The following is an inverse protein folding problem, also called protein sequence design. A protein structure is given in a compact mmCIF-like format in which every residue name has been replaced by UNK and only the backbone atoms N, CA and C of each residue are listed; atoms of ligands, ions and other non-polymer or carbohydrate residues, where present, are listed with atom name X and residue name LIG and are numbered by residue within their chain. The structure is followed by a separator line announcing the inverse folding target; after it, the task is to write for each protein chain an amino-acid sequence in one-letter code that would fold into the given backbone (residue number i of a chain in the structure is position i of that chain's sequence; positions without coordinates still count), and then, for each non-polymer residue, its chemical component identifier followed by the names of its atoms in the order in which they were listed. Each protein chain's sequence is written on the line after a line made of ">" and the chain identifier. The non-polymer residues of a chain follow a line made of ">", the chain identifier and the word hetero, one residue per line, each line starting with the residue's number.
data_IF_438851077168
#
_entry.id   IF_438851077168
#
_cell.length_a   1.000
_cell.length_b   1.000
_cell.length_c   1.000
_cell.angle_alpha   90.00
_cell.angle_beta   90.00
_cell.angle_gamma   90.00
#
_symmetry.space_group_name_H-M   'P 1'
#
loop_
_entity.id
_entity.type
_entity.pdbx_description
1 polymer ?
#
# COMPACT_ATOMS: atom_id res chain seq x y z
N UNK A 1 -27.07 -7.11 -10.08
CA UNK A 1 -26.18 -5.80 -9.32
C UNK A 1 -25.89 -6.00 -7.76
N UNK A 2 -24.75 -6.46 -7.18
CA UNK A 2 -24.25 -6.29 -5.66
C UNK A 2 -23.95 -4.79 -5.84
N UNK A 3 -24.83 -4.49 -5.03
CA UNK A 3 -24.77 -3.05 -3.97
C UNK A 3 -23.03 -3.29 -3.06
N UNK A 4 -21.87 -2.81 -3.67
CA UNK A 4 -20.97 -3.05 -2.22
C UNK A 4 -21.45 -2.05 -1.67
N UNK A 5 -21.24 -2.45 -0.21
CA UNK A 5 -22.03 -1.52 1.17
C UNK A 5 -21.12 -0.28 1.12
N UNK A 6 -21.77 0.38 1.36
CA UNK A 6 -21.59 2.38 1.00
C UNK A 6 -20.82 2.19 2.33
N UNK A 7 -21.13 1.55 3.46
CA UNK A 7 -20.07 1.67 4.53
C UNK A 7 -19.15 1.04 4.61
N UNK A 8 -18.96 0.54 3.55
CA UNK A 8 -17.66 -0.09 3.45
C UNK A 8 -15.98 0.46 2.70
N UNK A 9 -16.96 1.20 2.48
CA UNK A 9 -16.06 2.64 1.38
C UNK A 9 -15.82 3.90 2.32
N UNK A 10 -16.60 3.88 3.36
CA UNK A 10 -16.26 5.02 4.18
C UNK A 10 -15.41 4.83 4.94
N UNK A 11 -15.16 3.36 5.97
CA UNK A 11 -14.18 2.60 6.31
C UNK A 11 -12.79 2.29 5.95
N UNK A 12 -13.10 2.58 4.46
CA UNK A 12 -11.41 1.98 3.79
C UNK A 12 -10.50 3.81 3.67
N UNK A 13 -11.73 4.97 3.64
CA UNK A 13 -11.13 5.94 3.30
C UNK A 13 -10.42 6.51 4.76
N UNK A 14 -11.61 5.98 5.73
CA UNK A 14 -10.99 6.58 7.08
C UNK A 14 -9.90 6.19 7.54
N UNK A 15 -9.42 4.58 7.40
CA UNK A 15 -8.29 3.83 7.69
C UNK A 15 -7.23 4.83 6.45
N UNK A 16 -7.33 4.73 5.87
CA UNK A 16 -6.29 5.50 4.90
C UNK A 16 -6.25 7.11 5.12
N UNK A 17 -6.71 7.60 5.37
CA UNK A 17 -6.74 9.48 5.54
C UNK A 17 -6.14 9.21 7.11
N UNK A 18 -6.31 8.51 8.03
CA UNK A 18 -5.89 8.25 9.50
C UNK A 18 -4.50 8.09 9.10
N UNK A 19 -4.15 7.22 8.37
CA UNK A 19 -2.54 6.45 7.91
C UNK A 19 -2.15 7.58 7.42
N UNK A 20 -2.41 7.94 6.28
CA UNK A 20 -1.95 9.53 5.23
C UNK A 20 -1.44 10.50 6.64
N UNK A 21 -2.22 10.84 7.73
CA UNK A 21 -2.05 11.61 8.56
C UNK A 21 -1.66 11.40 9.57
N UNK A 22 -0.84 9.99 9.87
CA UNK A 22 0.02 9.69 10.85
C UNK A 22 1.22 9.36 10.49
N UNK A 23 1.40 9.25 9.18
CA UNK A 23 2.57 8.89 8.68
C UNK A 23 3.96 9.67 8.64
N UNK A 24 4.93 9.06 9.86
CA UNK A 24 6.08 9.80 9.77
C UNK A 24 7.31 9.08 9.20
N UNK A 25 8.09 10.02 8.75
CA UNK A 25 9.58 9.18 8.38
C UNK A 25 10.28 8.45 9.08
N UNK A 26 10.44 7.54 8.62
CA UNK A 26 11.68 6.33 9.80
C UNK A 26 11.02 5.85 10.74
N UNK A 27 9.80 6.62 11.36
CA UNK A 27 8.97 5.42 12.03
C UNK A 27 8.16 4.77 11.20
N UNK A 28 8.17 3.10 12.24
CA UNK A 28 7.53 1.89 11.28
C UNK A 28 5.89 2.54 11.94
N UNK A 29 5.17 1.68 11.03
CA UNK A 29 3.76 1.25 11.28
C UNK A 29 3.45 0.53 12.04
N UNK A 30 3.14 0.31 13.04
CA UNK A 30 2.61 -0.61 14.19
C UNK A 30 0.88 -1.24 13.97
N UNK A 31 0.44 -2.15 13.12
CA UNK A 31 -1.17 -2.85 12.90
C UNK A 31 -1.22 -2.91 13.97
N UNK A 32 -0.35 -3.31 15.12
CA UNK A 32 -0.84 -3.92 16.83
C UNK A 32 -1.69 -2.98 17.41
N UNK A 33 -1.10 -1.66 16.95
CA UNK A 33 -1.47 -0.32 17.65
C UNK A 33 -2.20 0.03 16.54
N UNK A 34 -2.50 0.64 15.75
CA UNK A 34 -3.73 0.72 14.95
C UNK A 34 -4.94 -0.35 15.23
N UNK A 35 -5.13 -1.74 15.62
CA UNK A 35 -5.78 -2.49 16.16
C UNK A 35 -6.18 -2.34 17.33
N UNK A 36 -5.51 -2.02 18.25
CA UNK A 36 -5.66 -2.26 19.87
C UNK A 36 -6.42 -1.02 20.12
N UNK A 37 -5.79 0.63 19.44
CA UNK A 37 -5.70 1.67 20.28
C UNK A 37 -6.45 2.60 19.35
N UNK A 38 -6.51 2.44 18.12
CA UNK A 38 -7.17 3.43 17.15
C UNK A 38 -8.82 2.57 16.28
N UNK A 39 -8.46 1.79 15.76
CA UNK A 39 -9.73 1.56 14.85
C UNK A 39 -10.11 0.42 15.84
N UNK A 40 -11.75 0.42 16.62
CA UNK A 40 -12.37 -0.42 17.61
C UNK A 40 -13.33 -0.79 16.39
N UNK A 41 -14.13 -0.26 15.55
CA UNK A 41 -15.08 -0.39 14.50
C UNK A 41 -14.71 -1.71 13.66
N UNK A 42 -15.71 -2.49 13.59
CA UNK A 42 -15.30 -3.87 12.89
C UNK A 42 -15.27 -3.48 11.19
N UNK A 43 -15.48 -2.47 10.42
CA UNK A 43 -15.34 -2.61 9.51
C UNK A 43 -13.98 -1.88 8.70
N UNK A 44 -13.88 -0.80 9.84
CA UNK A 44 -12.22 -0.43 9.75
C UNK A 44 -11.11 -1.33 10.12
N UNK A 45 -11.68 -1.89 11.25
CA UNK A 45 -10.83 -3.18 10.83
C UNK A 45 -10.57 -4.19 10.23
N UNK A 46 -11.87 -4.55 9.05
CA UNK A 46 -11.38 -5.40 7.97
C UNK A 46 -11.06 -4.34 6.60
N UNK A 47 -11.16 -3.41 6.67
CA UNK A 47 -10.51 -2.64 5.73
C UNK A 47 -8.65 -2.23 6.11
N UNK A 48 -8.38 -2.47 7.61
CA UNK A 48 -7.22 -2.27 7.74
C UNK A 48 -6.57 -3.90 7.65
N UNK A 49 -7.13 -5.20 7.59
CA UNK A 49 -6.79 -6.22 7.28
C UNK A 49 -6.50 -5.97 5.69
N UNK A 50 -7.36 -5.61 4.81
CA UNK A 50 -6.95 -5.55 3.56
C UNK A 50 -6.10 -4.85 3.36
N UNK A 51 -6.42 -3.87 3.41
CA UNK A 51 -4.92 -2.75 2.84
C UNK A 51 -3.68 -3.55 3.68
N UNK A 52 -3.45 -3.73 4.69
CA UNK A 52 -2.28 -4.42 5.52
C UNK A 52 -1.99 -5.83 4.25
N UNK A 53 -2.94 -6.92 3.80
CA UNK A 53 -2.62 -7.97 3.23
C UNK A 53 -1.71 -7.28 1.77
N UNK A 54 -2.32 -5.93 1.07
CA UNK A 54 -2.09 -5.35 -0.06
C UNK A 54 -0.94 -5.21 0.24
N UNK A 55 -0.35 -4.55 1.66
CA UNK A 55 1.05 -4.11 1.46
C UNK A 55 2.38 -5.09 1.39
N UNK A 56 1.91 -6.12 1.89
CA UNK A 56 2.89 -7.71 1.68
C UNK A 56 3.03 -8.09 0.09
N UNK A 57 1.96 -7.63 -0.71
CA UNK A 57 1.78 -8.24 -2.10
C UNK A 57 2.51 -7.60 -3.01
N UNK A 58 2.12 -6.03 -2.74
CA UNK A 58 2.36 -5.04 -3.47
C UNK A 58 3.72 -5.28 -4.12
N UNK A 59 5.23 -5.27 -3.20
CA UNK A 59 6.20 -5.08 -4.00
C UNK A 59 6.75 -6.78 -4.85
N UNK A 60 6.45 -7.59 -4.50
CA UNK A 60 6.12 -8.56 -5.66
C UNK A 60 5.51 -8.18 -6.95
N UNK A 61 4.21 -7.80 -6.97
CA UNK A 61 3.70 -7.09 -7.99
C UNK A 61 4.74 -6.13 -9.21
N UNK A 62 5.03 -5.32 -8.03
CA UNK A 62 5.88 -4.49 -8.99
C UNK A 62 6.92 -4.65 -9.11
N UNK A 63 7.52 -5.55 -8.90
CA UNK A 63 8.83 -6.48 -9.60
C UNK A 63 8.07 -6.98 -11.09
N UNK A 64 7.48 -7.93 -10.80
CA UNK A 64 7.46 -8.95 -11.78
C UNK A 64 6.06 -7.73 -12.72
N UNK A 65 5.60 -7.01 -12.52
CA UNK A 65 4.93 -5.72 -13.61
C UNK A 65 6.10 -5.63 -14.29
N UNK A 66 6.86 -4.63 -13.63
CA UNK A 66 8.27 -3.69 -14.23
C UNK A 66 8.67 -5.40 -15.31
N UNK A 67 9.38 -6.17 -14.70
CA UNK A 67 9.90 -7.48 -15.42
C UNK A 67 8.74 -7.89 -17.23
N UNK A 68 7.48 -7.89 -16.80
CA UNK A 68 6.92 -8.19 -17.68
C UNK A 68 6.44 -6.91 -18.79
N UNK A 69 6.32 -5.73 -18.05
CA UNK A 69 6.33 -4.57 -19.15
C UNK A 69 6.72 -3.82 -19.74
N UNK A 70 8.25 -4.06 -19.05
CA UNK A 70 10.02 -3.10 -18.82
C UNK A 70 9.26 -1.32 -18.59
N UNK A 71 8.45 -1.50 -17.78
CA UNK A 71 7.57 -0.20 -16.90
C UNK A 71 7.04 -0.52 -15.58
N UNK A 72 7.10 0.09 -14.88
CA UNK A 72 6.89 0.22 -13.32
C UNK A 72 5.34 0.24 -13.51
N UNK A 73 4.02 -0.38 -13.00
CA UNK A 73 2.63 0.06 -13.10
C UNK A 73 2.19 1.36 -12.45
N UNK A 74 1.40 1.82 -12.84
CA UNK A 74 0.43 3.31 -12.78
C UNK A 74 0.02 2.79 -10.94
N UNK A 75 -0.57 3.78 -10.51
CA UNK A 75 -1.35 4.11 -9.24
C UNK A 75 -2.85 3.42 -9.72
N UNK A 76 -3.41 4.06 -10.92
CA UNK A 76 -4.80 3.62 -11.30
C UNK A 76 -4.18 1.52 -10.96
N UNK A 77 -3.57 1.14 -11.72
CA UNK A 77 -3.29 -0.53 -12.24
C UNK A 77 -2.89 -0.65 -11.04
N UNK A 78 -2.09 -0.24 -9.60
CA UNK A 78 -2.12 -1.03 -8.41
C UNK A 78 -3.46 -1.02 -7.64
N UNK A 79 -4.18 0.07 -7.46
CA UNK A 79 -5.49 0.37 -7.13
C UNK A 79 -6.32 -0.95 -8.27
N UNK A 80 -6.04 -1.12 -8.63
CA UNK A 80 -7.23 -2.52 -9.58
C UNK A 80 -6.62 -3.18 -9.05
N UNK A 81 -5.47 -3.54 -9.64
CA UNK A 81 -4.82 -5.11 -8.73
C UNK A 81 -5.06 -5.44 -7.36
N UNK A 82 -5.37 -4.58 -6.40
CA UNK A 82 -5.50 -5.04 -5.21
C UNK A 82 -7.01 -4.24 -4.64
N UNK A 83 -7.62 -4.21 -5.72
CA UNK A 83 -9.01 -4.07 -5.02
C UNK A 83 -9.06 -2.37 -4.33
N UNK A 84 -8.66 -1.33 -4.85
CA UNK A 84 -8.51 -0.35 -3.70
C UNK A 84 -9.27 0.41 -4.48
N UNK A 85 -9.90 1.54 -3.61
CA UNK A 85 -10.95 2.07 -4.47
C UNK A 85 -10.58 3.59 -5.21
N UNK A 86 -9.87 4.04 -5.00
CA UNK A 86 -8.61 4.96 -5.43
C UNK A 86 -7.33 4.63 -5.83
N UNK A 87 -6.69 5.50 -7.12
CA UNK A 87 -5.62 5.72 -7.17
C UNK A 87 -4.96 6.13 -5.76
N UNK A 88 -5.21 7.08 -5.39
CA UNK A 88 -4.61 7.74 -3.69
C UNK A 88 -4.69 6.63 -2.61
N UNK A 89 -5.52 5.58 -2.61
CA UNK A 89 -5.31 4.43 -1.81
C UNK A 89 -3.82 3.74 -2.17
N UNK A 90 -3.59 3.90 -3.30
CA UNK A 90 -2.38 3.03 -3.60
C UNK A 90 -0.79 4.26 -3.22
N UNK A 91 -1.37 5.23 -3.66
CA UNK A 91 0.08 6.33 -3.20
C UNK A 91 0.16 5.92 -1.56
N UNK A 92 -0.99 6.15 -0.75
CA UNK A 92 -0.74 5.71 0.74
C UNK A 92 0.29 4.44 1.52
N UNK A 93 -0.43 3.79 0.44
CA UNK A 93 0.25 2.34 0.91
C UNK A 93 2.14 2.24 0.44
N UNK A 94 2.25 3.13 -0.68
CA UNK A 94 3.34 3.43 -1.05
C UNK A 94 4.28 3.93 -0.31
N UNK A 95 3.66 5.15 0.14
CA UNK A 95 4.46 5.68 1.40
C UNK A 95 4.63 5.14 2.25
N UNK A 96 3.36 4.32 3.01
CA UNK A 96 3.74 3.37 4.28
C UNK A 96 5.10 2.62 3.82
N UNK A 97 5.42 2.10 2.80
CA UNK A 97 6.24 1.42 2.06
C UNK A 97 8.24 2.13 2.56
N UNK A 98 7.41 3.75 2.02
CA UNK A 98 8.92 4.57 1.78
C UNK A 98 9.24 5.12 3.10
N UNK A 99 8.40 5.31 3.82
CA UNK A 99 8.46 5.55 5.45
C UNK A 99 9.11 4.80 6.58
N UNK A 100 8.83 3.58 6.35
CA UNK A 100 8.90 2.31 7.40
C UNK A 100 10.68 1.87 6.94
N UNK A 101 11.39 2.11 8.06
CA UNK A 101 13.01 1.70 7.91
C UNK A 101 12.99 0.30 8.01
N UNK A 102 12.34 -0.23 8.23
CA UNK A 102 12.69 -2.10 7.89
C UNK A 102 12.73 -1.81 6.04
N UNK A 103 11.60 -1.63 5.50
CA UNK A 103 11.05 -1.91 3.93
C UNK A 103 13.20 -1.35 3.28
N UNK A 104 12.87 -1.84 2.47
CA UNK A 104 14.34 -1.42 1.65
C UNK A 104 13.40 -0.37 0.46
N UNK A 105 14.62 0.47 0.16
CA UNK A 105 14.68 1.57 -0.53
C UNK A 105 13.91 1.14 -1.84
N UNK A 106 13.82 0.72 -2.26
CA UNK A 106 13.22 -0.42 -3.60
C UNK A 106 12.65 0.77 -4.73
N UNK A 107 11.91 2.26 -4.46
CA UNK A 107 11.31 2.48 -5.20
C UNK A 107 12.00 3.69 -5.55
N UNK A 108 11.57 4.60 -6.89
CA UNK A 108 11.43 5.84 -7.15
C UNK A 108 10.32 6.46 -7.55
N UNK A 109 10.05 7.54 -7.57
CA UNK A 109 8.35 8.17 -7.72
C UNK A 109 8.73 9.62 -7.88
N UNK A 110 8.08 9.85 -8.86
CA UNK A 110 8.02 11.30 -9.08
C UNK A 110 7.26 12.27 -7.98
N UNK A 111 7.91 13.33 -7.47
CA UNK A 111 7.65 13.83 -6.09
C UNK A 111 6.06 14.74 -6.57
N UNK A 112 5.94 15.02 -7.87
CA UNK A 112 4.40 16.35 -7.81
C UNK A 112 3.11 15.00 -8.00
N UNK A 113 3.83 14.11 -8.63
CA UNK A 113 2.45 13.07 -9.15
C UNK A 113 2.28 11.80 -8.21
N UNK A 114 3.22 11.72 -7.50
CA UNK A 114 3.61 10.28 -6.95
C UNK A 114 3.73 9.01 -7.25
N UNK A 115 3.60 9.11 -9.10
CA UNK A 115 3.88 7.84 -9.92
C UNK A 115 5.37 6.97 -9.65
N UNK A 116 5.26 6.01 -9.70
CA UNK A 116 6.44 5.12 -9.74
C UNK A 116 7.12 5.56 -10.80
N UNK A 117 8.66 5.60 -10.85
CA UNK A 117 9.15 6.11 -12.39
C UNK A 117 10.00 4.97 -12.23
N UNK A 118 10.78 4.26 -10.75
CA UNK A 118 11.53 2.88 -11.08
C UNK A 118 11.20 1.83 -9.96
N UNK A 119 11.61 1.09 -10.12
CA UNK A 119 11.32 -0.33 -9.11
C UNK A 119 13.01 -0.87 -9.58
N UNK A 120 13.14 -1.06 -8.07
CA UNK A 120 14.97 -1.97 -8.11
C UNK A 120 14.41 -3.42 -7.93
N UNK A 121 13.82 -4.13 -8.99
CA UNK A 121 13.51 -5.03 -9.08
C UNK A 121 14.49 -6.83 -8.41
N UNK A 122 15.41 -6.53 -8.72
CA UNK A 122 16.84 -7.04 -7.98
C UNK A 122 16.78 -7.03 -6.39
N UNK A 123 16.33 -5.76 -5.80
CA UNK A 123 16.69 -5.86 -4.32
C UNK A 123 15.26 -6.62 -4.04
N UNK A 124 13.85 -6.15 -4.59
CA UNK A 124 12.44 -6.89 -4.35
C UNK A 124 12.97 -8.35 -4.38
N UNK A 125 13.51 -9.21 -5.26
CA UNK A 125 14.08 -10.91 -5.67
C UNK A 125 15.01 -11.03 -4.20
N UNK A 126 15.76 -10.41 -4.24
CA UNK A 126 16.98 -10.77 -3.50
C UNK A 126 16.68 -10.41 -1.67
N UNK A 127 15.06 -9.76 -1.36
CA UNK A 127 14.97 -9.85 0.13
C UNK A 127 14.24 -11.16 0.24
N UNK A 128 14.66 -11.33 1.48
CA UNK A 128 13.60 -12.76 1.82
C UNK A 128 12.32 -12.17 2.13
N UNK A 129 11.60 -11.33 2.99
CA UNK A 129 10.62 -10.72 3.02
C UNK A 129 9.60 -11.07 1.62
N UNK A 130 10.07 -10.25 0.77
CA UNK A 130 9.24 -10.80 -0.56
C UNK A 130 9.19 -12.00 -1.15
N UNK A 131 10.43 -12.47 -1.12
CA UNK A 131 10.57 -13.72 -1.86
C UNK A 131 10.09 -14.83 -1.25
N UNK A 132 8.85 -15.43 -1.33
CA UNK A 132 8.27 -16.35 -1.59
C UNK A 132 7.06 -16.71 -2.52
#
# INVERSE_FOLDING_TARGET
>A
SAAVPVQAGDAETRVLNYIRDHLSPGEPLFISELYNKVFRDPEERKALDKLYNAFFRIPLFLAEYQQKFGSPPNLKTIAQQFDLRTPEAADVLLRVMESDPRVPRFLTRDPKSGEITRVDVEMIRNDPRFGQ
#
